data_IF_799046974001
#
_entry.id   IF_799046974001
#
_cell.length_a   1.000
_cell.length_b   1.000
_cell.length_c   1.000
_cell.angle_alpha   90.00
_cell.angle_beta   90.00
_cell.angle_gamma   90.00
#
_symmetry.space_group_name_H-M   'P 1'
#
loop_
_entity.id
_entity.type
_entity.pdbx_description
1 polymer ?
#
# COMPACT_ATOMS: atom_id res chain seq x y z
N UNK A 1 2.65 -15.14 1.03
CA UNK A 1 2.11 -14.22 0.08
C UNK A 1 2.67 -13.95 -1.60
N UNK A 2 3.95 -13.87 -1.26
CA UNK A 2 4.92 -13.94 -2.72
C UNK A 2 4.21 -14.87 -3.82
N UNK A 3 4.50 -15.64 -3.45
CA UNK A 3 4.57 -16.71 -4.11
C UNK A 3 3.11 -17.49 -4.85
N UNK A 4 2.26 -17.03 -4.57
CA UNK A 4 0.74 -16.79 -4.81
C UNK A 4 0.04 -15.49 -5.75
N UNK A 5 1.14 -14.46 -5.68
CA UNK A 5 1.21 -13.57 -6.00
C UNK A 5 1.67 -13.97 -7.45
N UNK A 6 3.01 -14.45 -7.88
CA UNK A 6 3.95 -14.60 -8.83
C UNK A 6 2.80 -15.90 -9.27
N UNK A 7 2.74 -16.68 -8.99
CA UNK A 7 1.92 -18.02 -9.61
C UNK A 7 0.32 -16.92 -9.95
N UNK A 8 -0.16 -15.94 -9.62
CA UNK A 8 -1.37 -14.87 -10.29
C UNK A 8 -0.88 -14.17 -11.73
N UNK A 9 0.27 -13.57 -11.54
CA UNK A 9 0.92 -13.23 -12.07
C UNK A 9 1.29 -13.75 -13.64
N UNK A 10 2.10 -15.17 -13.35
CA UNK A 10 1.97 -16.17 -14.47
C UNK A 10 0.84 -16.85 -15.24
N UNK A 11 -0.09 -16.81 -14.48
CA UNK A 11 -1.60 -17.21 -15.41
C UNK A 11 -2.14 -16.03 -15.53
N UNK A 12 -2.15 -14.80 -15.31
CA UNK A 12 -2.49 -13.82 -16.43
C UNK A 12 -1.64 -13.05 -17.03
N UNK A 13 -0.58 -14.35 -17.78
CA UNK A 13 0.30 -13.53 -18.81
C UNK A 13 -0.19 -13.59 -20.05
N UNK A 14 0.02 -12.82 -20.93
CA UNK A 14 -0.99 -12.63 -22.33
C UNK A 14 -2.57 -12.13 -21.91
N UNK A 15 -3.08 -11.82 -21.03
CA UNK A 15 -4.26 -11.66 -20.41
C UNK A 15 -4.52 -9.97 -20.81
N UNK A 16 -5.59 -9.20 -20.76
CA UNK A 16 -5.75 -8.02 -20.53
C UNK A 16 -6.81 -7.92 -19.26
N UNK A 17 -6.53 -6.98 -18.33
CA UNK A 17 -7.35 -6.47 -17.56
C UNK A 17 -8.49 -5.84 -18.19
N UNK A 18 -9.63 -5.30 -17.57
CA UNK A 18 -10.65 -4.65 -17.65
C UNK A 18 -10.54 -3.56 -18.86
N UNK A 19 -9.66 -2.90 -18.28
CA UNK A 19 -9.20 -1.72 -18.82
C UNK A 19 -8.28 -1.83 -20.17
N UNK A 20 -7.99 -3.13 -20.87
CA UNK A 20 -7.66 -3.35 -22.29
C UNK A 20 -6.23 -3.73 -21.75
N UNK A 21 -5.36 -3.40 -20.78
CA UNK A 21 -3.75 -3.58 -20.89
C UNK A 21 -3.40 -4.24 -20.00
N UNK A 22 -1.92 -5.06 -20.42
CA UNK A 22 -1.54 -6.16 -19.72
C UNK A 22 -1.49 -6.47 -18.20
N UNK A 23 -1.10 -7.41 -17.39
CA UNK A 23 -0.77 -6.92 -15.96
C UNK A 23 0.91 -7.05 -15.83
N UNK A 24 1.73 -5.96 -16.72
CA UNK A 24 2.94 -5.43 -16.93
C UNK A 24 3.00 -3.62 -16.79
N UNK A 25 3.93 -3.40 -16.64
CA UNK A 25 4.13 -1.88 -16.73
C UNK A 25 3.75 -1.26 -15.38
N UNK A 26 3.67 -0.28 -16.00
CA UNK A 26 3.76 1.11 -14.64
C UNK A 26 2.24 1.12 -14.20
N UNK A 27 2.30 1.09 -12.73
CA UNK A 27 1.19 0.62 -11.88
C UNK A 27 0.36 -0.56 -11.66
N UNK A 28 0.91 -1.68 -12.14
CA UNK A 28 0.81 -3.07 -12.20
C UNK A 28 1.31 -3.57 -11.29
N UNK A 29 0.98 -5.01 -10.94
CA UNK A 29 1.80 -6.76 -10.59
C UNK A 29 2.71 -6.75 -10.96
N UNK A 30 4.11 -5.90 -10.91
CA UNK A 30 5.45 -6.59 -11.29
C UNK A 30 6.16 -7.69 -10.17
N UNK A 31 7.42 -8.13 -10.96
CA UNK A 31 8.40 -8.80 -9.86
C UNK A 31 8.48 -7.65 -8.70
N UNK A 32 8.84 -6.41 -8.77
CA UNK A 32 9.37 -5.78 -7.77
C UNK A 32 8.27 -5.06 -6.75
N UNK A 33 7.04 -4.87 -7.51
CA UNK A 33 5.55 -4.92 -6.57
C UNK A 33 5.86 -5.76 -5.68
N UNK A 34 6.08 -7.18 -6.26
CA UNK A 34 5.73 -8.07 -5.12
C UNK A 34 6.76 -7.96 -4.48
N UNK A 35 8.09 -7.97 -4.45
CA UNK A 35 9.27 -8.00 -3.28
C UNK A 35 8.83 -6.49 -2.41
N UNK A 36 8.39 -5.79 -2.78
CA UNK A 36 8.05 -4.19 -2.37
C UNK A 36 6.89 -4.90 -1.40
N UNK A 37 5.85 -5.41 -1.81
CA UNK A 37 4.74 -5.85 -0.87
C UNK A 37 5.27 -7.10 0.37
N UNK A 38 5.75 -8.03 -0.09
CA UNK A 38 6.79 -8.60 1.22
C UNK A 38 7.69 -8.16 1.77
N UNK A 39 8.57 -6.96 1.31
CA UNK A 39 9.01 -6.17 2.35
C UNK A 39 8.18 -5.42 3.28
N UNK A 40 7.01 -4.90 3.00
CA UNK A 40 6.40 -4.55 3.61
C UNK A 40 5.31 -5.05 4.80
N UNK A 41 5.26 -5.92 4.08
CA UNK A 41 4.38 -7.19 5.00
C UNK A 41 5.24 -7.86 6.03
N UNK A 42 6.11 -7.95 5.81
CA UNK A 42 7.48 -8.39 6.91
C UNK A 42 7.76 -7.60 7.63
N UNK A 43 7.89 -6.14 7.40
CA UNK A 43 8.21 -5.14 8.60
C UNK A 43 6.68 -5.02 9.25
N UNK A 44 5.82 -4.93 8.46
CA UNK A 44 4.52 -4.85 9.67
C UNK A 44 4.34 -5.90 10.39
N UNK A 45 4.69 -7.32 10.56
CA UNK A 45 4.99 -7.95 11.73
C UNK A 45 6.16 -7.74 12.69
N UNK A 46 7.46 -7.27 11.68
CA UNK A 46 8.65 -7.17 12.72
C UNK A 46 8.46 -6.22 14.07
N UNK A 47 7.56 -4.68 13.28
CA UNK A 47 7.31 -3.65 14.03
C UNK A 47 6.04 -3.80 15.16
N UNK A 48 5.27 -4.95 15.00
CA UNK A 48 4.42 -4.77 15.80
C UNK A 48 4.13 -6.52 16.75
N UNK A 49 5.33 -7.13 16.86
CA UNK A 49 5.12 -8.15 17.92
C UNK A 49 4.61 -8.56 18.63
N UNK A 50 4.48 -7.52 19.51
CA UNK A 50 3.79 -7.47 20.87
C UNK A 50 1.98 -7.01 20.84
N UNK A 51 1.87 -6.98 19.65
CA UNK A 51 0.34 -6.45 19.37
C UNK A 51 -0.32 -6.72 18.21
N UNK A 52 -1.13 -8.20 18.37
CA UNK A 52 -1.64 -8.46 17.07
C UNK A 52 -2.50 -7.65 16.46
N UNK A 53 -3.04 -6.83 17.15
CA UNK A 53 -4.17 -5.35 16.50
C UNK A 53 -3.54 -4.79 15.94
N UNK A 54 -2.17 -4.18 16.71
CA UNK A 54 -1.53 -3.19 15.33
C UNK A 54 -0.65 -4.05 14.03
N UNK A 55 -0.16 -5.26 14.12
CA UNK A 55 0.21 -5.60 13.47
C UNK A 55 -1.01 -5.58 12.19
N UNK A 56 -2.17 -6.42 12.10
CA UNK A 56 -3.25 -6.47 11.41
C UNK A 56 -4.13 -4.79 10.96
N UNK A 57 -3.40 -4.04 11.64
CA UNK A 57 -3.99 -2.44 10.98
C UNK A 57 -3.13 -2.30 10.27
N UNK A 58 -1.43 -2.38 10.57
CA UNK A 58 0.14 -2.36 9.46
C UNK A 58 -0.80 -3.28 8.41
N UNK A 59 -0.60 -4.81 8.30
CA UNK A 59 -1.11 -5.10 7.17
C UNK A 59 -2.49 -4.34 6.45
N UNK A 60 -3.24 -4.06 6.77
CA UNK A 60 -4.57 -3.58 6.28
C UNK A 60 -3.82 -2.03 5.66
N UNK A 61 -3.20 -1.84 6.77
CA UNK A 61 -2.67 -0.23 5.86
C UNK A 61 -2.14 -0.26 4.30
N UNK A 62 -0.85 -1.36 4.54
CA UNK A 62 -0.28 -1.44 3.09
C UNK A 62 -1.16 -1.84 2.02
N UNK A 63 -2.00 -3.02 1.99
CA UNK A 63 -3.61 -3.00 1.42
C UNK A 63 -4.42 -1.99 0.84
N UNK A 64 -5.01 -1.69 1.89
CA UNK A 64 -5.68 -0.11 2.22
C UNK A 64 -4.72 1.22 0.49
N UNK A 65 -3.53 1.34 1.38
CA UNK A 65 -2.67 2.02 0.97
C UNK A 65 -2.72 2.00 -0.86
N UNK A 66 -2.45 0.60 -1.24
CA UNK A 66 -2.55 0.19 -2.89
C UNK A 66 -3.78 -0.32 -3.20
N UNK A 67 -4.79 -0.37 -2.76
CA UNK A 67 -6.00 -0.19 -3.07
C UNK A 67 -6.42 1.29 -3.52
N UNK A 68 -5.91 2.56 -2.84
CA UNK A 68 -6.59 3.67 -2.97
C UNK A 68 -6.62 4.17 -4.66
N UNK A 69 -7.23 5.23 -4.73
CA UNK A 69 -7.38 5.97 -5.58
C UNK A 69 -7.39 7.48 -5.36
N UNK A 70 -7.23 8.10 -6.33
CA UNK A 70 -7.84 10.03 -5.72
C UNK A 70 -9.29 9.93 -5.84
N UNK A 71 -9.97 9.64 -6.54
CA UNK A 71 -11.42 9.45 -6.34
C UNK A 71 -11.88 8.63 -5.26
N UNK A 72 -11.33 7.40 -4.71
CA UNK A 72 -11.50 6.90 -3.38
C UNK A 72 -10.27 6.84 -2.21
N UNK A 73 -9.95 7.70 -1.37
CA UNK A 73 -8.81 7.60 -0.89
C UNK A 73 -8.63 6.62 0.38
N UNK A 74 -7.88 5.81 0.57
CA UNK A 74 -8.26 4.68 1.18
C UNK A 74 -6.70 4.79 2.03
N UNK A 75 -6.87 5.92 2.50
CA UNK A 75 -5.32 5.92 3.74
C UNK A 75 -5.98 6.02 5.29
N UNK A 76 -6.83 5.69 5.72
CA UNK A 76 -7.42 5.53 6.93
C UNK A 76 -6.30 4.86 7.72
N UNK A 77 -5.63 3.62 7.61
CA UNK A 77 -4.44 3.02 8.89
C UNK A 77 -3.35 3.36 8.74
N UNK A 78 -2.74 4.02 7.47
CA UNK A 78 -1.67 4.60 7.40
C UNK A 78 -1.49 5.29 8.54
N UNK A 79 0.15 5.38 9.34
CA UNK A 79 0.44 5.60 10.43
C UNK A 79 -0.16 7.60 10.11
N UNK A 80 -0.47 8.32 11.26
CA UNK A 80 -0.35 9.63 11.11
C UNK A 80 0.46 9.69 11.96
N UNK A 81 1.40 10.13 11.82
CA UNK A 81 2.71 10.52 12.52
C UNK A 81 3.28 11.46 11.71
N UNK A 82 4.37 12.18 12.21
CA UNK A 82 4.89 12.99 11.11
C UNK A 82 6.10 12.18 10.30
N UNK A 83 6.64 10.97 11.32
CA UNK A 83 7.32 10.55 10.26
C UNK A 83 6.51 9.18 9.36
N UNK A 84 5.21 9.40 9.16
CA UNK A 84 4.61 8.57 8.27
C UNK A 84 4.84 8.36 6.64
N UNK A 85 4.80 7.20 6.15
CA UNK A 85 5.30 6.84 4.18
C UNK A 85 4.46 7.06 3.65
N UNK A 86 3.24 7.74 4.36
CA UNK A 86 1.87 7.86 3.31
C UNK A 86 2.15 9.12 3.44
N UNK A 87 2.33 9.60 1.95
CA UNK A 87 2.71 10.94 1.30
C UNK A 87 1.44 11.48 1.71
N UNK A 88 0.10 11.29 1.27
CA UNK A 88 -1.05 11.29 1.50
C UNK A 88 -1.41 12.17 2.98
N UNK A 89 -0.93 11.53 3.91
CA UNK A 89 -1.32 12.15 5.38
C UNK A 89 -0.04 12.79 5.43
N UNK A 90 0.83 12.66 4.95
CA UNK A 90 2.11 13.44 5.58
C UNK A 90 1.74 14.98 4.30
N UNK A 91 1.12 15.55 3.72
CA UNK A 91 1.09 16.33 3.40
C UNK A 91 -0.48 16.64 3.93
N UNK A 92 -1.52 16.30 4.21
CA UNK A 92 -2.38 16.22 5.06
C UNK A 92 -2.39 17.53 6.53
N UNK A 93 -1.30 16.71 7.44
CA UNK A 93 -0.68 17.30 8.53
C UNK A 93 0.20 18.58 8.20
N UNK A 94 0.82 18.81 7.16
CA UNK A 94 1.39 20.09 6.70
C UNK A 94 0.43 21.19 6.58
N UNK A 95 -0.43 20.44 5.80
CA UNK A 95 -1.56 21.70 5.41
C UNK A 95 -2.38 22.01 6.35
N UNK A 96 -2.55 20.92 7.88
CA UNK A 96 -3.49 21.32 8.70
C UNK A 96 -2.66 22.34 9.82
N UNK A 97 -1.23 21.95 9.65
CA UNK A 97 -0.39 22.99 10.84
C UNK A 97 -0.68 24.77 9.64
N UNK A 98 -0.33 24.59 8.58
CA UNK A 98 -0.35 25.74 8.01
C UNK A 98 -1.83 26.57 8.13
N UNK A 99 -2.86 25.92 8.10
CA UNK A 99 -4.06 26.67 8.22
C UNK A 99 -4.53 27.00 9.87
N UNK A 100 -3.67 26.06 10.94
CA UNK A 100 -4.01 26.63 12.03
C UNK A 100 -3.22 28.04 12.39
N UNK A 101 -2.14 28.35 11.75
CA UNK A 101 -1.31 29.85 12.15
C UNK A 101 -1.83 30.90 11.48
N UNK A 102 -3.32 30.92 10.81
CA UNK A 102 -4.39 31.93 10.45
C UNK A 102 -4.81 31.97 11.20
#
# INVERSE_FOLDING_TARGET
MGTRLRRLKTKMRGQKLSDGKPLCGRNRLTEAEIDRLQAYYGLAIRRNLFSVKDMQQAIWAIFLHKLSTDEKPQHGFCPSDSDTWCKFKKSRIAWGDLSSQK
#
